data_IF_084976787267
#
_entry.id   IF_084976787267
#
_cell.length_a   1.000
_cell.length_b   1.000
_cell.length_c   1.000
_cell.angle_alpha   90.00
_cell.angle_beta   90.00
_cell.angle_gamma   90.00
#
_symmetry.space_group_name_H-M   'P 1'
#
loop_
_entity.id
_entity.type
_entity.pdbx_description
1 polymer ?
#
# COMPACT_ATOMS: atom_id res chain seq x y z
N UNK A 1 -7.00 16.71 7.28
CA UNK A 1 -6.28 15.77 6.30
C UNK A 1 -4.74 15.00 6.91
N UNK A 2 -4.77 13.82 7.31
CA UNK A 2 -3.27 12.85 7.98
C UNK A 2 -2.23 12.68 6.84
N UNK A 3 -1.78 13.82 6.62
CA UNK A 3 -0.28 12.81 5.62
C UNK A 3 0.83 12.82 6.09
N UNK A 4 1.15 11.28 5.66
CA UNK A 4 2.17 10.20 6.18
C UNK A 4 2.90 10.23 4.57
N UNK A 5 4.10 9.48 4.81
CA UNK A 5 5.35 9.20 3.76
C UNK A 5 5.65 7.43 4.52
N UNK A 6 5.70 7.09 2.75
CA UNK A 6 5.72 5.44 2.38
C UNK A 6 7.42 5.28 2.81
N UNK A 7 7.95 4.41 3.35
CA UNK A 7 9.40 3.87 3.26
C UNK A 7 10.45 3.70 2.49
N UNK A 8 9.56 3.47 1.34
CA UNK A 8 10.18 3.21 -0.01
C UNK A 8 10.75 4.31 -0.67
N UNK A 9 10.11 5.71 -0.68
CA UNK A 9 10.01 7.04 -0.33
C UNK A 9 11.24 7.76 -0.22
N UNK A 10 11.82 7.22 1.01
CA UNK A 10 12.90 7.65 2.10
C UNK A 10 13.88 6.76 1.70
N UNK A 11 13.34 5.50 2.22
CA UNK A 11 14.71 4.51 2.50
C UNK A 11 15.34 3.60 1.49
N UNK A 12 14.00 3.63 0.54
CA UNK A 12 14.19 2.68 -0.34
C UNK A 12 14.04 1.05 -0.65
N UNK A 13 13.86 0.38 -1.62
CA UNK A 13 13.85 -1.45 -1.16
C UNK A 13 15.40 -2.17 -0.92
N UNK A 14 16.06 -0.82 -0.66
CA UNK A 14 17.51 -1.87 -0.51
C UNK A 14 17.12 -2.34 1.41
N UNK A 15 16.30 -1.13 2.19
CA UNK A 15 15.85 -1.27 3.67
C UNK A 15 17.43 -0.98 4.09
N UNK A 16 18.09 0.40 3.61
CA UNK A 16 19.25 0.57 4.56
C UNK A 16 18.86 1.59 5.99
N UNK A 17 18.26 2.19 5.84
CA UNK A 17 17.78 3.17 6.71
C UNK A 17 16.86 2.57 7.90
N UNK A 18 17.08 2.99 8.81
CA UNK A 18 16.20 2.23 10.12
C UNK A 18 14.97 3.13 10.64
N UNK A 19 13.95 2.34 10.90
CA UNK A 19 12.45 2.79 11.74
C UNK A 19 12.61 4.00 12.46
N UNK A 20 13.20 4.10 13.21
CA UNK A 20 13.83 5.37 13.79
C UNK A 20 14.45 6.36 13.05
N UNK A 21 15.61 6.11 12.17
CA UNK A 21 16.00 7.40 11.44
C UNK A 21 14.54 8.34 10.60
N UNK A 22 13.11 7.30 9.86
CA UNK A 22 12.87 7.44 9.11
C UNK A 22 11.54 8.37 10.28
N UNK A 23 11.25 7.81 11.67
CA UNK A 23 10.57 8.34 12.30
C UNK A 23 11.29 9.94 12.69
N UNK A 24 12.18 10.17 12.74
CA UNK A 24 13.26 11.73 13.04
C UNK A 24 12.69 12.27 11.62
N UNK A 25 13.15 11.66 10.25
CA UNK A 25 13.42 12.75 9.61
C UNK A 25 11.17 12.92 9.57
N UNK A 26 10.30 12.08 9.19
CA UNK A 26 9.28 12.65 9.37
C UNK A 26 8.61 13.87 10.59
N UNK A 27 8.68 13.39 11.35
CA UNK A 27 9.23 14.56 12.70
C UNK A 27 9.56 15.74 12.39
N UNK A 28 11.25 15.76 11.47
CA UNK A 28 11.52 17.16 11.34
C UNK A 28 11.15 18.41 10.00
N UNK A 29 10.23 16.97 8.90
CA UNK A 29 9.56 16.85 7.99
C UNK A 29 7.67 17.66 8.68
N UNK A 30 7.81 17.55 9.60
CA UNK A 30 6.11 17.77 10.06
C UNK A 30 5.31 17.38 9.68
N UNK A 31 5.56 15.55 9.23
CA UNK A 31 4.29 14.89 8.54
C UNK A 31 3.78 14.41 10.13
N UNK A 32 2.10 13.94 9.61
CA UNK A 32 1.59 13.50 10.79
C UNK A 32 1.90 12.11 11.08
N UNK A 33 2.51 11.63 10.10
CA UNK A 33 2.82 9.86 10.21
C UNK A 33 3.86 9.40 9.35
N UNK A 34 4.14 8.06 9.51
CA UNK A 34 4.57 7.51 8.54
C UNK A 34 4.15 6.07 8.04
N UNK A 35 4.43 5.32 6.89
CA UNK A 35 4.17 3.75 6.94
C UNK A 35 5.32 3.42 5.92
N UNK A 36 5.51 2.31 7.50
CA UNK A 36 6.96 1.50 7.39
C UNK A 36 6.63 -0.04 6.65
N UNK A 37 7.52 -0.59 6.27
CA UNK A 37 7.20 -1.54 5.23
C UNK A 37 8.10 -2.95 5.84
N UNK A 38 7.60 -3.86 6.35
CA UNK A 38 7.55 -5.16 6.65
C UNK A 38 8.56 -5.73 5.42
N UNK A 39 9.59 -6.67 5.67
CA UNK A 39 10.56 -7.21 4.43
C UNK A 39 11.79 -6.07 4.17
N UNK A 40 11.70 -4.64 4.03
CA UNK A 40 12.47 -3.96 4.37
C UNK A 40 12.79 -2.95 5.51
N UNK A 41 12.30 -2.02 5.60
CA UNK A 41 12.15 -1.49 6.58
C UNK A 41 12.32 -2.00 8.41
N UNK A 42 11.38 -2.95 8.45
CA UNK A 42 11.23 -3.92 9.25
C UNK A 42 11.35 -5.39 9.30
N UNK A 43 12.40 -6.59 9.78
CA UNK A 43 12.32 -7.25 9.54
C UNK A 43 11.07 -8.13 9.84
N UNK A 44 10.98 -9.37 9.18
CA UNK A 44 9.96 -10.22 9.11
C UNK A 44 9.84 -10.73 10.58
N UNK A 45 11.35 -11.43 10.91
CA UNK A 45 11.01 -12.03 12.31
C UNK A 45 11.69 -10.92 13.51
N UNK A 46 11.11 -9.83 13.10
CA UNK A 46 11.10 -8.81 14.13
C UNK A 46 9.98 -9.24 15.23
N UNK A 47 10.66 -8.95 16.76
CA UNK A 47 10.18 -9.51 17.98
C UNK A 47 8.98 -8.76 18.54
N UNK A 48 8.27 -8.03 19.52
CA UNK A 48 7.17 -7.68 19.76
C UNK A 48 8.11 -6.95 20.20
N UNK A 49 8.96 -7.33 21.35
CA UNK A 49 9.58 -6.34 22.24
C UNK A 49 10.18 -5.06 21.20
N UNK A 50 11.04 -5.05 20.05
CA UNK A 50 11.28 -4.38 18.96
C UNK A 50 10.16 -3.42 18.20
N UNK A 51 9.03 -4.18 18.06
CA UNK A 51 8.19 -3.31 17.73
C UNK A 51 7.11 -1.96 18.57
N UNK A 52 7.32 -2.78 20.03
CA UNK A 52 6.85 -1.65 20.90
C UNK A 52 7.71 -0.90 21.35
N UNK A 53 8.87 -1.02 20.91
CA UNK A 53 9.82 0.08 21.27
C UNK A 53 9.89 1.03 19.89
N UNK A 54 9.72 0.36 18.63
CA UNK A 54 9.69 1.48 17.50
C UNK A 54 8.59 2.44 17.95
N UNK A 55 7.10 1.89 18.20
CA UNK A 55 6.25 2.38 18.52
C UNK A 55 5.90 3.65 19.41
N UNK A 56 6.90 3.06 20.73
CA UNK A 56 6.94 4.35 21.73
C UNK A 56 7.84 5.40 21.24
N UNK A 57 9.14 5.07 20.75
CA UNK A 57 9.75 5.81 19.83
C UNK A 57 8.85 6.63 19.08
N UNK A 58 8.30 6.20 17.92
CA UNK A 58 7.29 7.42 17.06
C UNK A 58 6.54 8.21 17.85
N UNK A 59 5.74 7.69 18.77
CA UNK A 59 4.71 8.66 19.71
C UNK A 59 5.76 9.69 20.77
N UNK A 60 6.61 9.06 21.02
CA UNK A 60 7.38 10.36 21.43
C UNK A 60 7.94 11.41 20.93
N UNK A 61 7.71 11.19 19.21
CA UNK A 61 8.05 12.54 18.37
C UNK A 61 7.08 12.59 17.74
N UNK A 62 5.47 12.37 18.01
CA UNK A 62 4.47 12.69 17.67
C UNK A 62 4.10 12.26 15.98
N UNK A 63 4.72 11.35 15.74
CA UNK A 63 4.86 10.34 14.46
C UNK A 63 3.78 9.38 14.81
N UNK A 64 2.40 9.45 13.79
CA UNK A 64 1.79 8.43 13.66
C UNK A 64 2.31 7.05 12.90
N UNK A 65 1.83 6.05 13.59
CA UNK A 65 1.89 4.74 12.73
C UNK A 65 0.31 4.35 12.58
N UNK A 66 0.09 4.30 11.43
CA UNK A 66 -1.62 4.52 11.00
C UNK A 66 -1.69 3.00 9.97
N UNK A 67 -0.67 2.82 9.41
CA UNK A 67 -0.56 1.77 8.12
C UNK A 67 0.89 1.12 8.06
N UNK A 68 0.66 -0.03 7.57
CA UNK A 68 2.16 -0.65 7.03
C UNK A 68 1.80 -1.10 5.80
N UNK A 69 2.85 -1.06 5.28
CA UNK A 69 3.33 -1.68 3.46
C UNK A 69 4.09 -2.99 3.86
N UNK A 70 4.05 -3.59 2.51
CA UNK A 70 5.00 -4.60 2.29
C UNK A 70 5.30 -5.15 0.78
N UNK A 71 6.63 -5.48 0.12
CA UNK A 71 6.38 -6.01 -0.82
C UNK A 71 6.26 -7.34 -1.58
N UNK A 72 6.49 -8.03 0.04
CA UNK A 72 6.51 -9.52 -0.10
C UNK A 72 5.65 -10.08 -0.91
N UNK A 73 4.52 -9.65 -1.68
CA UNK A 73 3.89 -9.80 -2.47
C UNK A 73 3.83 -10.04 -3.92
N UNK A 74 5.43 -9.60 -3.87
CA UNK A 74 5.90 -9.82 -5.37
C UNK A 74 6.88 -11.33 -5.80
N UNK A 75 6.62 -11.89 -4.43
CA UNK A 75 7.66 -13.16 -4.04
C UNK A 75 6.43 -14.37 -4.14
N UNK A 76 5.30 -13.93 -3.37
CA UNK A 76 4.56 -14.83 -3.21
C UNK A 76 2.37 -14.34 -3.57
N UNK A 77 1.80 -15.18 -3.57
CA UNK A 77 0.31 -14.82 -3.91
C UNK A 77 -0.48 -15.58 -3.26
N UNK A 78 -1.69 -14.78 -2.42
CA UNK A 78 -2.98 -14.68 -1.68
C UNK A 78 -4.07 -15.94 -2.61
N UNK A 79 -3.62 -15.84 -4.40
CA UNK A 79 -4.30 -16.41 -5.43
C UNK A 79 -3.42 -17.10 -6.30
N UNK A 80 -2.23 -17.57 -5.86
CA UNK A 80 -1.50 -18.60 -5.92
C UNK A 80 -2.06 -19.79 -6.79
N UNK A 81 -2.23 -20.33 -8.03
CA UNK A 81 -2.46 -21.68 -8.02
C UNK A 81 -1.27 -22.96 -7.42
N UNK A 82 -0.39 -22.84 -7.34
CA UNK A 82 0.71 -23.37 -6.57
C UNK A 82 0.37 -23.48 -5.01
N UNK A 83 -0.12 -24.56 -4.43
CA UNK A 83 -0.48 -24.76 -2.84
C UNK A 83 0.35 -24.47 -2.05
N UNK A 84 1.64 -24.48 -2.11
CA UNK A 84 2.94 -24.23 -1.17
C UNK A 84 3.10 -22.83 -1.28
N UNK A 85 3.43 -22.26 -2.70
CA UNK A 85 3.19 -20.43 -2.42
C UNK A 85 2.41 -19.60 -1.91
N UNK A 86 0.67 -20.78 -2.25
CA UNK A 86 -0.10 -19.68 -1.22
C UNK A 86 -0.68 -19.94 0.03
N UNK A 87 -0.10 -21.29 0.92
CA UNK A 87 0.50 -21.42 2.14
C UNK A 87 1.10 -20.39 2.86
N UNK A 88 2.42 -20.12 1.89
CA UNK A 88 3.33 -19.26 2.47
C UNK A 88 3.24 -17.87 2.34
N UNK A 89 2.37 -17.33 1.52
CA UNK A 89 1.68 -16.37 1.23
C UNK A 89 0.82 -16.17 2.67
N UNK A 90 -0.51 -16.73 3.06
CA UNK A 90 -1.11 -16.94 4.60
C UNK A 90 -0.19 -16.78 5.50
N UNK A 91 0.75 -17.91 5.82
CA UNK A 91 1.43 -17.96 7.44
C UNK A 91 2.37 -16.70 7.08
N UNK A 92 2.80 -16.12 6.13
CA UNK A 92 3.09 -14.60 6.06
C UNK A 92 2.37 -13.56 6.34
N UNK A 93 1.06 -13.36 5.80
CA UNK A 93 0.36 -12.37 6.28
C UNK A 93 -0.23 -12.63 7.70
N UNK A 94 -0.52 -13.58 8.47
CA UNK A 94 -0.72 -13.95 9.84
C UNK A 94 0.30 -13.51 10.71
N UNK A 95 1.89 -13.39 10.02
CA UNK A 95 2.69 -12.52 10.89
C UNK A 95 2.58 -11.22 10.75
N UNK A 96 2.58 -11.13 9.63
CA UNK A 96 2.39 -9.33 8.93
C UNK A 96 0.99 -8.66 10.05
N UNK A 97 0.11 -9.45 10.30
CA UNK A 97 -1.51 -8.73 11.06
C UNK A 97 -1.04 -9.10 12.64
N UNK A 98 0.45 -9.93 12.77
CA UNK A 98 0.72 -10.17 14.37
C UNK A 98 1.64 -8.71 14.67
N UNK A 99 2.41 -8.56 13.04
CA UNK A 99 3.48 -7.13 13.17
C UNK A 99 2.45 -5.80 13.58
N UNK A 100 2.02 -6.17 13.21
CA UNK A 100 0.81 -4.92 12.44
C UNK A 100 0.23 -4.35 13.92
N UNK A 101 -0.29 -5.83 14.84
CA UNK A 101 -0.84 -6.07 16.28
C UNK A 101 0.12 -4.96 17.30
N UNK A 102 1.53 -5.82 16.83
CA UNK A 102 2.72 -5.36 18.24
C UNK A 102 2.89 -4.12 17.85
N UNK A 103 3.06 -3.13 17.04
CA UNK A 103 3.41 -1.83 16.41
C UNK A 103 2.00 -0.99 16.69
N UNK A 104 0.81 -1.34 17.08
CA UNK A 104 -0.29 -0.40 17.32
C UNK A 104 -0.91 -0.24 16.18
N UNK A 105 -0.48 -0.61 15.04
CA UNK A 105 -1.25 0.20 13.48
C UNK A 105 -2.50 -0.94 13.54
N UNK A 106 -3.28 0.03 12.45
CA UNK A 106 -4.69 -0.70 12.54
C UNK A 106 -5.26 -1.15 10.96
N UNK A 107 -4.20 -0.65 10.75
CA UNK A 107 -4.22 -1.76 9.07
C UNK A 107 -3.41 -1.93 8.20
N UNK A 108 -3.29 -2.90 7.40
CA UNK A 108 -1.97 -3.40 6.82
C UNK A 108 -2.55 -3.19 5.18
N UNK A 109 -1.63 -3.24 4.27
CA UNK A 109 -1.74 -3.32 3.09
C UNK A 109 -1.26 -4.82 2.54
N UNK A 110 -2.42 -5.49 1.23
CA UNK A 110 -2.38 -6.38 1.46
C UNK A 110 -2.63 -6.67 -0.29
N UNK A 111 -1.65 -7.06 -1.22
CA UNK A 111 -2.33 -7.40 -2.50
C UNK A 111 -3.20 -8.66 -2.66
N UNK A 112 -4.37 -8.61 -2.91
CA UNK A 112 -5.13 -9.55 -2.66
C UNK A 112 -4.81 -10.96 -3.44
N UNK A 113 -4.07 -10.70 -4.79
CA UNK A 113 -3.83 -12.23 -5.50
C UNK A 113 -3.36 -11.37 -6.73
N UNK A 114 -2.74 -12.15 -7.95
CA UNK A 114 -1.61 -11.85 -8.75
C UNK A 114 -2.10 -12.84 -10.16
N UNK A 115 -2.76 -12.27 -11.49
CA UNK A 115 -2.91 -13.33 -12.68
C UNK A 115 -1.67 -13.08 -13.35
N UNK A 116 -0.40 -11.75 -13.17
CA UNK A 116 0.72 -11.97 -13.35
C UNK A 116 1.27 -10.74 -12.46
N UNK A 117 2.28 -10.67 -12.54
CA UNK A 117 3.36 -9.19 -11.57
C UNK A 117 3.83 -8.41 -12.45
N UNK A 118 3.26 -7.06 -13.31
CA UNK A 118 4.10 -6.30 -13.43
C UNK A 118 5.48 -5.59 -13.32
N UNK A 119 5.84 -6.21 -12.15
CA UNK A 119 7.55 -5.69 -11.99
C UNK A 119 8.63 -6.84 -11.93
N UNK A 120 7.97 -7.89 -11.92
CA UNK A 120 8.26 -9.27 -11.67
C UNK A 120 7.56 -10.10 -12.97
N UNK A 121 7.83 -10.18 -14.48
CA UNK A 121 7.26 -10.58 -15.12
C UNK A 121 7.67 -12.51 -15.14
N UNK A 122 8.87 -12.62 -14.91
CA UNK A 122 9.10 -14.03 -14.75
C UNK A 122 8.50 -15.52 -13.63
N UNK A 123 7.18 -14.40 -13.16
CA UNK A 123 6.14 -15.41 -12.24
C UNK A 123 5.68 -16.00 -13.24
N UNK A 124 4.77 -17.51 -12.90
CA UNK A 124 3.90 -17.95 -13.66
C UNK A 124 2.69 -17.44 -13.58
N UNK A 125 2.01 -17.56 -15.07
CA UNK A 125 1.10 -16.32 -15.02
C UNK A 125 -0.52 -17.57 -14.67
N UNK A 126 -1.36 -17.01 -13.63
CA UNK A 126 -2.12 -17.93 -12.98
C UNK A 126 -3.63 -17.08 -13.81
N UNK A 127 -4.85 -18.14 -13.95
CA UNK A 127 -5.53 -17.59 -14.54
C UNK A 127 -6.49 -17.07 -13.85
N UNK A 128 -7.48 -15.54 -14.05
CA UNK A 128 -8.15 -15.17 -13.70
C UNK A 128 -9.23 -15.60 -12.54
N UNK A 129 -9.82 -16.99 -13.38
CA UNK A 129 -11.07 -17.91 -12.22
C UNK A 129 -10.23 -18.33 -10.96
N UNK A 130 -8.80 -18.72 -11.11
CA UNK A 130 -8.11 -19.84 -10.04
C UNK A 130 -7.82 -18.21 -9.06
N UNK A 131 -7.31 -17.28 -9.81
CA UNK A 131 -6.95 -16.18 -8.29
C UNK A 131 -8.29 -15.65 -7.52
N UNK A 132 -9.06 -15.36 -8.31
CA UNK A 132 -10.39 -14.93 -7.63
C UNK A 132 -10.94 -16.00 -6.60
N UNK A 133 -10.80 -17.33 -6.85
CA UNK A 133 -11.50 -18.38 -6.14
C UNK A 133 -9.94 -19.01 -4.79
N UNK A 134 -9.07 -18.47 -5.45
CA UNK A 134 -8.01 -19.30 -4.20
C UNK A 134 -7.76 -17.57 -3.75
N UNK A 135 -7.49 -16.49 -4.01
CA UNK A 135 -7.31 -15.61 -3.20
C UNK A 135 -8.83 -15.33 -1.90
N UNK A 136 -10.19 -15.60 -2.34
CA UNK A 136 -11.49 -15.23 -1.78
C UNK A 136 -11.39 -16.64 -0.67
N UNK A 137 -10.60 -17.62 -0.95
CA UNK A 137 -10.28 -18.67 0.12
C UNK A 137 -9.66 -18.39 1.10
N UNK A 138 -8.23 -17.69 0.66
CA UNK A 138 -6.90 -17.07 1.23
C UNK A 138 -7.90 -16.04 2.35
N UNK A 139 -8.20 -15.19 2.13
CA UNK A 139 -8.88 -13.82 2.74
C UNK A 139 -9.85 -14.62 3.62
N UNK A 140 -10.70 -15.45 3.59
CA UNK A 140 -11.51 -16.07 4.41
C UNK A 140 -11.19 -16.68 5.60
N UNK A 141 -9.93 -17.32 5.11
CA UNK A 141 -8.90 -18.21 6.28
C UNK A 141 -8.28 -16.71 7.16
N UNK A 142 -7.87 -15.75 6.45
CA UNK A 142 -7.19 -14.39 7.28
C UNK A 142 -8.39 -13.77 8.01
N UNK A 143 -9.04 -13.70 8.12
CA UNK A 143 -10.18 -12.95 8.55
C UNK A 143 -10.37 -12.87 9.72
N UNK A 144 -10.74 -14.30 10.58
CA UNK A 144 -10.68 -14.66 11.90
C UNK A 144 -9.45 -14.10 12.52
N UNK A 145 -8.41 -14.01 12.03
CA UNK A 145 -6.81 -13.82 12.67
C UNK A 145 -7.02 -11.67 12.45
N UNK A 146 -7.70 -11.37 11.53
CA UNK A 146 -7.55 -10.08 11.11
C UNK A 146 -8.55 -9.63 11.97
N UNK A 147 -9.73 -10.10 12.33
CA UNK A 147 -10.60 -9.37 13.57
C UNK A 147 -10.28 -10.08 15.46
N UNK A 148 -9.33 -11.02 15.11
CA UNK A 148 -9.09 -11.43 16.72
C UNK A 148 -7.96 -10.27 17.02
N UNK A 149 -6.75 -10.06 15.92
CA UNK A 149 -5.92 -9.05 16.56
C UNK A 149 -6.44 -7.53 16.50
N UNK A 150 -7.39 -6.99 15.69
CA UNK A 150 -8.44 -5.92 15.72
C UNK A 150 -7.41 -5.37 14.53
N UNK A 151 -7.07 -5.80 13.08
CA UNK A 151 -6.12 -4.61 12.65
C UNK A 151 -7.07 -5.48 10.86
N UNK A 152 -7.18 -4.07 10.47
CA UNK A 152 -7.97 -4.35 8.82
C UNK A 152 -6.95 -4.52 8.02
N UNK A 153 -7.30 -5.69 7.36
CA UNK A 153 -6.66 -6.12 6.07
C UNK A 153 -7.16 -4.96 4.58
N UNK A 154 -6.84 -4.27 3.89
CA UNK A 154 -7.08 -3.50 3.23
C UNK A 154 -6.25 -4.02 1.59
N UNK A 155 -7.03 -4.28 1.03
CA UNK A 155 -6.23 -4.98 -0.38
C UNK A 155 -6.01 -3.66 -1.52
N UNK A 156 -4.95 -3.73 -1.97
CA UNK A 156 -4.49 -2.70 -2.74
C UNK A 156 -4.64 -3.00 -4.12
N UNK A 157 -5.26 -2.01 -5.11
CA UNK A 157 -5.53 -2.01 -6.32
C UNK A 157 -3.78 -2.02 -7.10
N UNK A 158 -2.80 -2.93 -7.35
CA UNK A 158 -1.68 -2.71 -7.99
C UNK A 158 -1.73 -3.37 -9.39
N UNK A 159 -0.45 -3.39 -10.30
CA UNK A 159 -0.47 -3.94 -11.73
C UNK A 159 -0.57 -5.43 -11.51
N UNK A 160 -1.55 -5.93 -10.73
CA UNK A 160 -1.42 -7.68 -10.58
C UNK A 160 -1.97 -8.24 -12.05
N UNK A 161 -3.16 -7.26 -13.02
CA UNK A 161 -3.95 -7.85 -13.57
C UNK A 161 -5.38 -8.64 -12.80
N UNK A 162 -5.69 -8.15 -11.94
CA UNK A 162 -6.93 -8.69 -11.58
C UNK A 162 -7.25 -7.23 -10.73
N UNK A 163 -8.67 -7.08 -10.49
CA UNK A 163 -9.62 -6.12 -10.06
C UNK A 163 -9.36 -5.01 -10.63
N UNK A 164 -9.78 -4.80 -11.93
CA UNK A 164 -9.66 -3.94 -12.89
C UNK A 164 -10.75 -2.10 -12.83
N UNK A 165 -12.04 -2.95 -12.24
CA UNK A 165 -12.56 -1.55 -12.16
C UNK A 165 -13.49 -1.48 -10.37
N UNK A 166 -13.66 -0.26 -9.91
CA UNK A 166 -14.24 0.04 -8.65
C UNK A 166 -15.68 -0.85 -8.41
N UNK A 167 -16.22 -1.31 -9.83
CA UNK A 167 -17.02 -2.20 -9.04
C UNK A 167 -16.95 -3.77 -9.11
N UNK A 168 -15.94 -4.42 -9.55
CA UNK A 168 -15.25 -5.47 -9.64
C UNK A 168 -14.58 -5.55 -7.84
N UNK A 169 -14.04 -4.13 -7.73
CA UNK A 169 -13.48 -4.03 -6.01
C UNK A 169 -14.80 -4.07 -4.97
N UNK A 170 -15.78 -3.42 -5.45
CA UNK A 170 -16.99 -3.25 -4.96
C UNK A 170 -17.19 -4.75 -4.29
N UNK A 171 -17.31 -5.69 -5.32
CA UNK A 171 -18.49 -6.93 -5.19
C UNK A 171 -17.60 -7.69 -4.77
N UNK A 172 -15.65 -7.42 -4.97
CA UNK A 172 -14.77 -8.70 -4.29
C UNK A 172 -14.89 -8.54 -2.83
N UNK A 173 -14.72 -7.25 -2.13
CA UNK A 173 -15.05 -6.82 -0.63
C UNK A 173 -15.95 -7.26 -0.07
N UNK A 174 -17.43 -6.83 -0.65
CA UNK A 174 -18.07 -6.86 0.38
C UNK A 174 -18.63 -8.47 0.44
N UNK A 175 -18.20 -9.00 -0.30
CA UNK A 175 -18.65 -10.84 -0.12
C UNK A 175 -17.87 -11.54 1.34
N UNK A 176 -16.75 -10.90 1.58
CA UNK A 176 -16.70 -11.04 3.34
C UNK A 176 -17.46 -10.31 4.09
N UNK A 177 -18.42 -9.54 4.10
CA UNK A 177 -19.15 -8.93 4.90
C UNK A 177 -18.14 -8.69 6.38
N UNK A 178 -17.10 -8.37 6.38
CA UNK A 178 -16.72 -7.61 7.36
C UNK A 178 -16.12 -6.03 7.79
N UNK A 179 -15.73 -5.35 8.58
CA UNK A 179 -15.23 -4.37 8.41
C UNK A 179 -13.84 -4.16 8.65
N UNK A 180 -13.33 -6.01 9.11
CA UNK A 180 -11.58 -5.99 8.88
C UNK A 180 -11.08 -6.11 7.41
N UNK A 181 -11.55 -6.42 6.55
CA UNK A 181 -11.21 -6.33 4.94
C UNK A 181 -12.13 -4.95 4.12
N UNK A 182 -11.15 -4.28 3.69
CA UNK A 182 -11.63 -3.29 2.77
C UNK A 182 -10.40 -3.15 1.75
N UNK A 183 -10.29 -1.79 1.41
CA UNK A 183 -9.33 -1.49 -0.05
C UNK A 183 -8.09 -0.35 0.25
N UNK A 184 -7.07 -0.86 -0.09
CA UNK A 184 -5.64 0.13 0.70
C UNK A 184 -6.38 0.57 -1.28
N UNK A 185 -6.70 2.51 -1.10
CA UNK A 185 -7.23 2.65 -2.39
C UNK A 185 -5.09 3.50 -2.89
N UNK A 186 -4.59 2.86 -4.38
CA UNK A 186 -4.00 3.89 -4.90
C UNK A 186 -4.34 4.54 -5.77
N UNK A 187 -4.63 6.07 -5.77
CA UNK A 187 -4.94 6.55 -6.62
C UNK A 187 -4.68 6.61 -8.21
N UNK A 188 -2.71 6.77 -8.15
CA UNK A 188 -2.05 7.16 -9.68
C UNK A 188 -2.15 5.90 -9.75
N UNK A 189 -2.21 4.19 -9.15
CA UNK A 189 -2.56 2.57 -9.86
C UNK A 189 -3.44 2.91 -10.48
N UNK A 190 -4.80 3.44 -10.56
CA UNK A 190 -6.04 3.40 -10.73
C UNK A 190 -6.11 4.36 -12.69
N UNK A 191 -5.36 4.82 -12.79
CA UNK A 191 -5.44 5.94 -13.68
C UNK A 191 -5.07 5.32 -15.21
N UNK A 192 -4.43 3.82 -15.24
CA UNK A 192 -4.63 3.71 -16.28
C UNK A 192 -5.87 2.62 -16.41
N UNK A 193 -6.88 3.14 -16.18
CA UNK A 193 -8.26 2.10 -16.37
C UNK A 193 -9.34 3.00 -16.06
N UNK A 194 -9.24 3.98 -14.97
CA UNK A 194 -10.31 4.66 -14.88
C UNK A 194 -10.02 5.90 -13.88
N UNK A 195 -10.84 7.05 -13.86
CA UNK A 195 -10.45 7.96 -12.64
C UNK A 195 -10.46 7.70 -11.92
N UNK A 196 -9.25 8.23 -10.95
CA UNK A 196 -9.39 7.87 -9.33
C UNK A 196 -10.88 8.40 -8.84
N UNK A 197 -11.50 9.71 -8.87
CA UNK A 197 -12.46 9.86 -8.38
C UNK A 197 -13.49 8.78 -8.52
N UNK A 198 -13.79 7.83 -9.68
CA UNK A 198 -14.91 7.87 -9.66
C UNK A 198 -14.78 5.89 -8.79
N UNK A 199 -13.33 5.48 -8.55
CA UNK A 199 -13.52 4.53 -7.67
C UNK A 199 -13.43 5.26 -6.00
N UNK A 200 -13.34 6.44 -5.64
CA UNK A 200 -13.70 6.87 -4.22
C UNK A 200 -15.31 6.84 -4.49
N UNK A 201 -15.99 7.22 -5.10
CA UNK A 201 -17.32 7.77 -5.40
C UNK A 201 -18.24 5.82 -5.46
N UNK A 202 -17.51 4.72 -5.96
CA UNK A 202 -17.80 3.67 -5.61
C UNK A 202 -17.32 2.73 -4.13
N UNK A 203 -16.76 3.05 -3.94
CA UNK A 203 -15.78 2.19 -3.00
C UNK A 203 -16.46 3.21 -1.67
N UNK A 204 -16.57 4.26 -1.70
CA UNK A 204 -16.92 4.62 -0.23
C UNK A 204 -16.40 4.39 1.05
N UNK A 205 -17.03 3.43 1.72
CA UNK A 205 -16.52 3.62 3.46
C UNK A 205 -15.22 2.18 3.28
N UNK A 206 -15.78 1.53 2.08
CA UNK A 206 -15.24 0.38 1.85
C UNK A 206 -13.12 0.86 1.61
N UNK A 207 -12.64 2.33 1.68
CA UNK A 207 -11.56 2.86 1.61
C UNK A 207 -10.69 2.73 3.24
N UNK A 208 -10.27 2.10 3.19
CA UNK A 208 -9.47 2.16 4.29
C UNK A 208 -8.24 2.88 4.89
N UNK A 209 -7.34 2.84 3.80
CA UNK A 209 -6.30 3.82 3.33
C UNK A 209 -5.86 3.72 2.03
N UNK A 210 -5.38 5.22 1.92
CA UNK A 210 -4.97 6.01 0.96
C UNK A 210 -3.63 6.05 0.19
N UNK A 211 -3.35 5.65 -0.90
CA UNK A 211 -2.04 5.94 -1.45
C UNK A 211 -2.23 7.25 -2.57
N UNK A 212 -1.13 7.95 -2.41
CA UNK A 212 -1.12 9.12 -3.22
C UNK A 212 -0.24 8.89 -3.72
N UNK A 213 -0.02 8.73 -5.11
CA UNK A 213 0.70 8.57 -6.38
C UNK A 213 0.02 9.57 -7.65
N UNK A 214 0.99 9.39 -8.62
CA UNK A 214 0.79 10.29 -9.67
C UNK A 214 1.47 9.31 -11.01
N UNK A 215 0.84 9.28 -12.50
CA UNK A 215 1.29 8.32 -13.24
C UNK A 215 0.76 9.28 -14.41
N UNK A 216 1.74 9.29 -15.30
CA UNK A 216 1.80 10.09 -17.01
C UNK A 216 1.64 8.72 -18.08
N UNK A 217 0.50 8.34 -18.07
CA UNK A 217 0.46 7.48 -19.26
C UNK A 217 0.48 7.15 -20.73
N UNK A 218 0.54 8.93 -20.73
CA UNK A 218 0.88 9.65 -21.91
C UNK A 218 2.18 9.13 -22.57
N UNK A 219 3.00 9.40 -21.39
CA UNK A 219 4.44 9.26 -21.38
C UNK A 219 5.09 7.88 -21.88
N UNK A 220 4.61 7.00 -21.46
CA UNK A 220 4.99 5.43 -21.34
C UNK A 220 4.26 4.65 -22.25
N UNK A 221 3.21 5.26 -22.40
CA UNK A 221 2.37 3.94 -23.30
C UNK A 221 1.53 3.14 -22.03
N UNK A 222 1.30 3.79 -20.76
CA UNK A 222 0.90 2.87 -20.01
C UNK A 222 1.52 1.71 -19.08
N UNK A 223 2.75 1.93 -19.19
CA UNK A 223 4.00 0.71 -18.54
C UNK A 223 4.48 1.64 -17.11
N UNK A 224 5.13 1.13 -16.43
CA UNK A 224 5.62 1.55 -15.12
C UNK A 224 6.52 2.69 -15.49
N UNK A 225 6.78 2.97 -16.49
CA UNK A 225 8.05 4.37 -16.41
C UNK A 225 6.84 5.48 -16.74
N UNK A 226 5.49 5.57 -16.53
CA UNK A 226 4.85 6.25 -16.26
C UNK A 226 4.79 7.07 -14.46
N UNK A 227 5.40 6.23 -13.82
CA UNK A 227 5.18 6.67 -12.50
C UNK A 227 6.78 7.43 -12.13
N UNK A 228 6.64 8.50 -12.32
CA UNK A 228 7.70 9.52 -12.67
C UNK A 228 7.86 9.88 -11.28
N UNK A 229 9.01 11.09 -11.12
CA UNK A 229 9.52 11.55 -9.46
C UNK A 229 8.57 13.16 -9.03
N UNK A 230 7.58 13.28 -10.29
CA UNK A 230 6.85 14.27 -9.37
C UNK A 230 5.66 14.43 -8.98
N UNK A 231 5.19 14.24 -7.27
CA UNK A 231 4.19 13.81 -7.19
C UNK A 231 2.50 14.53 -8.36
N UNK A 232 2.76 15.72 -8.45
CA UNK A 232 2.14 16.99 -9.17
C UNK A 232 2.12 16.49 -10.47
N UNK A 233 2.61 15.70 -10.95
CA UNK A 233 3.04 15.66 -12.50
C UNK A 233 2.43 14.19 -12.93
N UNK A 234 1.34 14.35 -13.48
CA UNK A 234 0.34 13.47 -14.10
C UNK A 234 -1.28 13.54 -14.67
N UNK A 235 -2.09 12.33 -14.19
CA UNK A 235 -3.14 12.47 -14.73
C UNK A 235 -4.31 12.61 -13.67
N UNK A 236 -3.64 12.46 -11.89
CA UNK A 236 -4.70 12.37 -11.19
C UNK A 236 -4.58 14.29 -10.75
N UNK A 237 -5.78 14.60 -10.91
CA UNK A 237 -6.64 15.52 -10.64
C UNK A 237 -6.70 15.80 -8.85
N UNK A 238 -5.17 16.06 -8.07
CA UNK A 238 -5.38 15.65 -6.84
C UNK A 238 -6.83 16.87 -5.92
N UNK A 239 -7.53 17.56 -7.15
CA UNK A 239 -8.43 18.07 -6.46
C UNK A 239 -10.03 18.09 -6.32
N UNK A 240 -10.10 16.82 -7.79
CA UNK A 240 -11.12 16.45 -7.65
C UNK A 240 -11.07 14.87 -7.15
N UNK A 241 -9.88 14.71 -7.02
CA UNK A 241 -9.66 13.54 -5.97
C UNK A 241 -10.39 13.84 -4.51
N UNK A 242 -9.53 14.83 -3.47
CA UNK A 242 -10.04 15.03 -2.53
C UNK A 242 -11.13 15.37 -2.12
N UNK A 243 -11.65 16.09 -3.08
CA UNK A 243 -13.43 16.68 -3.25
C UNK A 243 -14.30 15.40 -3.32
N UNK A 244 -13.98 14.76 -3.92
CA UNK A 244 -14.62 13.20 -3.55
C UNK A 244 -14.29 12.56 -2.44
N UNK A 245 -13.49 12.43 -1.99
CA UNK A 245 -13.14 12.09 -0.41
C UNK A 245 -13.95 12.57 0.97
N UNK A 246 -13.93 13.48 0.43
CA UNK A 246 -14.44 14.97 1.89
C UNK A 246 -15.91 14.41 1.16
N UNK A 247 -16.43 13.96 0.24
CA UNK A 247 -17.66 13.42 -0.06
C UNK A 247 -18.43 12.41 0.59
N UNK A 248 -17.95 11.43 0.30
CA UNK A 248 -18.14 10.51 1.47
C UNK A 248 -17.32 10.56 2.86
N UNK A 249 -16.99 11.58 3.37
CA UNK A 249 -16.55 11.80 4.84
C UNK A 249 -15.22 11.05 4.90
N UNK A 250 -14.51 10.58 4.24
CA UNK A 250 -12.97 9.48 4.35
C UNK A 250 -12.17 10.81 5.15
N UNK A 251 -11.79 10.03 6.54
CA UNK A 251 -10.74 10.77 7.46
C UNK A 251 -9.69 10.04 7.59
N UNK A 252 -9.33 8.92 6.60
CA UNK A 252 -8.04 7.64 7.07
C UNK A 252 -7.06 8.84 6.73
N UNK A 253 -5.96 8.26 6.63
CA UNK A 253 -4.29 8.26 5.84
C UNK A 253 -4.62 8.80 4.42
N UNK A 254 -3.69 9.83 4.44
CA UNK A 254 -3.21 10.32 2.91
C UNK A 254 -1.52 9.82 2.99
N UNK A 255 -1.23 8.68 2.35
CA UNK A 255 0.29 8.46 2.41
C UNK A 255 0.65 8.31 1.24
N UNK A 256 2.13 9.41 0.65
CA UNK A 256 2.35 9.43 -0.57
C UNK A 256 3.47 8.42 -0.70
N UNK A 257 3.35 7.20 -1.93
CA UNK A 257 3.97 6.43 -2.56
C UNK A 257 4.58 6.53 -3.57
N UNK A 258 5.30 7.58 -4.14
CA UNK A 258 5.98 8.56 -5.42
C UNK A 258 7.03 7.88 -5.26
N UNK A 259 7.07 6.31 -5.90
CA UNK A 259 8.43 5.60 -6.43
C UNK A 259 8.61 5.75 -7.37
N UNK A 260 9.24 6.30 -8.45
CA UNK A 260 9.78 6.61 -9.32
C UNK A 260 10.06 5.65 -10.42
N UNK A 261 9.72 5.02 -10.75
CA UNK A 261 9.80 3.37 -11.41
C UNK A 261 10.40 4.37 -13.19
N UNK A 262 10.40 5.18 -13.28
CA UNK A 262 10.81 6.04 -14.61
C UNK A 262 12.50 5.84 -14.56
N UNK A 263 13.23 5.64 -12.85
CA UNK A 263 14.70 6.15 -13.17
C UNK A 263 15.15 4.79 -13.31
N UNK A 264 14.26 3.51 -13.29
CA UNK A 264 14.70 2.12 -13.48
C UNK A 264 15.13 2.03 -14.72
N UNK A 265 16.27 1.07 -14.92
CA UNK A 265 17.54 0.46 -14.15
C UNK A 265 18.58 1.96 -13.58
N UNK A 266 18.64 2.90 -14.34
CA UNK A 266 19.72 3.44 -14.90
C UNK A 266 19.74 4.27 -13.13
N UNK A 267 19.05 4.45 -12.26
CA UNK A 267 19.76 5.19 -10.87
C UNK A 267 18.91 4.09 -9.75
N UNK A 268 19.72 4.30 -9.04
CA UNK A 268 18.66 4.04 -7.65
C UNK A 268 17.50 4.80 -7.21
N UNK A 269 16.60 3.55 -6.58
CA UNK A 269 15.36 4.83 -6.42
C UNK A 269 15.14 4.26 -4.60
N UNK A 270 14.57 4.94 -3.74
CA UNK A 270 14.58 6.46 -3.87
C UNK A 270 15.72 7.03 -3.19
N UNK A 271 15.73 8.29 -3.28
CA UNK A 271 16.83 9.00 -2.03
C UNK A 271 16.72 10.31 -1.53
N UNK A 272 16.60 10.37 -0.36
CA UNK A 272 16.64 11.75 0.61
C UNK A 272 15.93 12.89 -0.15
N UNK A 273 17.13 13.49 -1.25
CA UNK A 273 16.64 14.45 -1.75
C UNK A 273 15.45 14.52 -2.29
N UNK A 274 14.97 13.26 -3.50
CA UNK A 274 13.60 12.92 -3.61
C UNK A 274 12.50 13.30 -2.90
N UNK A 275 12.96 12.72 -1.48
CA UNK A 275 11.68 12.73 -0.52
C UNK A 275 11.41 13.83 -0.21
N UNK A 276 12.84 14.95 -0.19
CA UNK A 276 12.13 15.96 0.32
C UNK A 276 11.80 16.59 -0.31
N UNK A 277 11.82 17.16 -1.69
CA UNK A 277 10.95 17.33 -2.61
C UNK A 277 9.45 16.79 -2.42
N UNK A 278 9.40 15.52 -2.52
CA UNK A 278 7.66 14.78 -2.49
C UNK A 278 7.30 15.16 -1.41
N UNK A 279 7.74 15.50 -0.21
CA UNK A 279 6.81 15.79 1.21
C UNK A 279 7.10 17.41 1.06
N UNK A 280 7.79 18.23 0.37
CA UNK A 280 7.01 19.34 -0.15
C UNK A 280 5.99 19.87 -0.72
N UNK A 281 5.89 18.81 -1.53
CA UNK A 281 4.40 18.87 -2.72
C UNK A 281 3.50 18.06 -1.88
N UNK A 282 3.18 17.10 -1.16
CA UNK A 282 2.61 16.48 -0.29
C UNK A 282 2.21 17.82 1.13
N UNK A 283 3.05 18.74 1.01
CA UNK A 283 2.14 19.67 2.00
C UNK A 283 1.97 20.77 1.64
N UNK A 284 1.70 21.02 0.11
CA UNK A 284 0.81 22.11 -0.91
C UNK A 284 -0.23 21.35 -1.33
N UNK A 285 -0.50 20.16 -1.29
CA UNK A 285 -1.95 19.44 -1.25
C UNK A 285 -2.76 19.76 0.60
#
# INVERSE_FOLDING_TARGET
>A
MYKALNYWVYGGFAGDKTPCEFIDYAAEKKLDGIELTVGDAINVDITKEECEKIAAYAKSRNVGLRTLATGMYGAMSLGADDETERRNAIEFTKKYLQIANWLGVPTILVVPGSTCVAWEPSRPIVAYKTVWEKSTASLKELLPVAEELNVTIALENVWTRFLFSPMEWKFFVDQFNSERIGVYFDVGNCCLYCRPQDYVEVLENRIKAVHLKNFAGNDCGGGLHGFGEDLLSGEVDFKAVFAAFDKIGYNGTYTVEMIPFSRLPEAPVPDVALADVTVEKLHSL
#
